data_IF_296990038583
#
_entry.id   IF_296990038583
#
_cell.length_a   1.000
_cell.length_b   1.000
_cell.length_c   1.000
_cell.angle_alpha   90.00
_cell.angle_beta   90.00
_cell.angle_gamma   90.00
#
_symmetry.space_group_name_H-M   'P 1'
#
loop_
_entity.id
_entity.type
_entity.pdbx_description
1 polymer ?
#
# COMPACT_ATOMS: atom_id res chain seq x y z
N UNK A 1 10.98 -23.30 -33.36
CA UNK A 1 10.00 -22.83 -33.05
C UNK A 1 9.44 -22.66 -31.16
N UNK A 2 10.01 -23.80 -30.49
CA UNK A 2 9.64 -24.00 -29.14
C UNK A 2 10.50 -22.30 -28.62
N UNK A 3 11.85 -22.43 -28.71
CA UNK A 3 12.81 -21.40 -28.27
C UNK A 3 12.08 -20.08 -28.72
N UNK A 4 11.76 -19.55 -30.09
CA UNK A 4 11.04 -18.04 -30.18
C UNK A 4 9.21 -17.90 -29.52
N UNK A 5 9.24 -19.20 -29.45
CA UNK A 5 7.87 -18.82 -28.52
C UNK A 5 8.15 -18.76 -26.86
N UNK A 6 9.18 -19.42 -26.41
CA UNK A 6 9.79 -19.20 -24.90
C UNK A 6 10.11 -17.54 -25.19
N UNK A 7 10.69 -17.38 -25.71
CA UNK A 7 11.42 -15.68 -25.71
C UNK A 7 10.59 -14.79 -25.89
N UNK A 8 9.23 -14.92 -26.94
CA UNK A 8 8.21 -14.22 -27.18
C UNK A 8 7.30 -14.28 -25.90
N UNK A 9 7.57 -15.19 -24.84
CA UNK A 9 6.74 -15.25 -23.64
C UNK A 9 6.77 -14.37 -22.71
N UNK A 10 8.86 -14.53 -22.36
CA UNK A 10 9.81 -13.80 -21.81
C UNK A 10 9.33 -12.54 -21.58
N UNK A 11 9.59 -12.26 -23.13
CA UNK A 11 9.01 -10.87 -23.45
C UNK A 11 8.44 -9.90 -22.86
N UNK A 12 7.05 -10.86 -23.26
CA UNK A 12 5.82 -10.47 -22.63
C UNK A 12 5.35 -10.08 -21.36
N UNK A 13 6.17 -10.92 -20.50
CA UNK A 13 6.13 -10.92 -18.97
C UNK A 13 7.07 -9.80 -18.85
N UNK A 14 8.24 -9.55 -18.78
CA UNK A 14 8.96 -8.68 -18.40
C UNK A 14 8.52 -7.43 -18.92
N UNK A 15 7.44 -6.92 -19.98
CA UNK A 15 7.00 -6.00 -20.57
C UNK A 15 6.06 -6.02 -19.40
N UNK A 16 4.92 -6.79 -19.25
CA UNK A 16 4.08 -6.91 -18.10
C UNK A 16 4.74 -6.43 -16.58
N UNK A 17 5.87 -6.83 -16.07
CA UNK A 17 6.42 -6.67 -15.07
C UNK A 17 6.61 -5.24 -15.05
N UNK A 18 7.51 -4.41 -15.99
CA UNK A 18 7.17 -3.23 -16.49
C UNK A 18 6.67 -1.78 -16.00
N UNK A 19 5.88 -2.21 -16.92
CA UNK A 19 4.29 -1.94 -16.66
C UNK A 19 3.35 -1.73 -15.27
N UNK A 20 3.67 -3.04 -14.62
CA UNK A 20 3.51 -2.78 -12.98
C UNK A 20 4.18 -2.28 -12.44
N UNK A 21 5.33 -2.19 -12.92
CA UNK A 21 6.37 -1.43 -12.05
C UNK A 21 6.23 -0.05 -11.91
N UNK A 22 5.74 1.14 -13.19
CA UNK A 22 5.14 1.96 -13.43
C UNK A 22 4.31 2.34 -12.61
N UNK A 23 2.86 1.57 -13.16
CA UNK A 23 1.87 1.97 -12.45
C UNK A 23 1.88 1.97 -11.26
N UNK A 24 2.26 1.10 -10.42
CA UNK A 24 2.89 1.32 -8.89
C UNK A 24 3.57 2.19 -8.35
N UNK A 25 4.86 2.78 -9.21
CA UNK A 25 5.39 3.89 -8.72
C UNK A 25 4.50 5.12 -8.87
N UNK A 26 3.88 5.34 -9.99
CA UNK A 26 2.75 6.49 -10.24
C UNK A 26 1.51 6.66 -9.01
N UNK A 27 1.13 5.37 -8.39
CA UNK A 27 0.33 5.07 -7.56
C UNK A 27 0.57 5.92 -6.17
N UNK A 28 2.30 5.37 -5.33
CA UNK A 28 3.31 5.77 -4.72
C UNK A 28 3.07 7.59 -4.80
N UNK A 29 3.45 8.23 -5.93
CA UNK A 29 3.61 9.18 -6.08
C UNK A 29 2.63 10.50 -6.33
N UNK A 30 1.31 9.54 -6.16
CA UNK A 30 0.02 10.27 -6.14
C UNK A 30 -0.33 10.51 -4.72
N UNK A 31 -0.05 9.35 -3.87
CA UNK A 31 -0.26 8.96 -2.14
C UNK A 31 0.73 10.03 -1.37
N UNK A 32 1.94 10.09 -2.09
CA UNK A 32 2.51 11.23 -1.67
C UNK A 32 2.46 12.73 -1.98
N UNK A 33 1.61 12.93 -2.57
CA UNK A 33 1.08 14.06 -3.09
C UNK A 33 0.07 14.43 -2.18
N UNK A 34 -1.02 13.36 -2.26
CA UNK A 34 -2.35 13.22 -1.32
C UNK A 34 -1.70 13.47 0.31
N UNK A 35 -0.85 13.40 1.04
CA UNK A 35 -0.11 13.18 2.14
C UNK A 35 0.93 15.01 2.37
N UNK A 36 1.70 14.69 1.60
CA UNK A 36 2.19 16.03 1.58
C UNK A 36 1.04 17.65 1.35
N UNK A 37 -0.02 17.38 1.26
CA UNK A 37 -1.31 18.36 0.77
C UNK A 37 -1.83 18.25 1.82
N UNK A 38 -2.51 17.09 2.67
CA UNK A 38 -3.13 16.70 3.88
C UNK A 38 -2.12 17.56 4.78
N UNK A 39 -0.85 17.15 5.16
CA UNK A 39 0.08 17.66 5.70
C UNK A 39 -0.19 19.35 5.62
N UNK A 40 0.24 20.42 4.58
CA UNK A 40 0.52 21.33 4.45
C UNK A 40 -0.16 22.40 4.48
N UNK A 41 -1.91 22.31 4.05
CA UNK A 41 -2.83 22.36 4.18
C UNK A 41 -3.68 22.37 5.75
N UNK A 42 -3.15 21.64 6.54
CA UNK A 42 -3.77 21.71 8.03
C UNK A 42 -3.61 22.80 8.50
N UNK A 43 -4.79 23.48 9.22
CA UNK A 43 -4.88 24.58 10.11
C UNK A 43 -3.48 24.73 11.25
N UNK A 44 -2.67 25.69 10.84
CA UNK A 44 -1.65 26.30 11.83
C UNK A 44 -0.14 25.88 11.21
N UNK A 45 -0.22 24.78 9.91
CA UNK A 45 1.16 24.37 8.82
C UNK A 45 1.79 25.12 8.13
N UNK A 46 3.29 25.70 8.36
CA UNK A 46 3.42 26.48 7.75
C UNK A 46 3.96 25.48 6.25
N UNK A 47 3.96 26.66 5.02
CA UNK A 47 3.90 26.36 3.62
C UNK A 47 5.35 25.76 3.66
N UNK A 48 5.96 24.77 2.85
CA UNK A 48 7.15 24.21 2.86
C UNK A 48 8.24 25.02 1.66
N UNK A 49 9.70 25.73 1.65
CA UNK A 49 9.92 26.21 1.35
C UNK A 49 10.73 25.57 -0.08
N UNK A 50 10.66 24.23 0.18
CA UNK A 50 11.81 23.45 -0.38
C UNK A 50 11.39 22.15 -1.03
N UNK A 51 11.59 21.33 -1.90
CA UNK A 51 11.56 19.91 -2.08
C UNK A 51 11.91 19.16 -0.56
N UNK A 52 10.72 18.50 -0.08
CA UNK A 52 10.79 17.75 0.96
C UNK A 52 10.75 16.42 0.95
N UNK A 53 11.83 15.78 1.95
CA UNK A 53 11.99 14.76 1.89
C UNK A 53 10.88 14.13 2.86
N UNK A 54 10.13 12.69 2.80
CA UNK A 54 9.27 12.05 3.39
C UNK A 54 9.69 12.06 4.74
N UNK A 55 11.03 11.85 5.22
CA UNK A 55 11.38 12.23 6.53
C UNK A 55 10.68 13.56 7.40
N UNK A 56 10.79 14.74 6.15
CA UNK A 56 10.35 16.22 6.79
C UNK A 56 9.07 16.11 7.03
N UNK A 57 8.21 15.43 5.82
CA UNK A 57 6.83 15.64 5.83
C UNK A 57 6.22 14.63 7.68
N UNK A 58 7.21 13.51 7.48
CA UNK A 58 6.72 12.50 8.92
C UNK A 58 6.58 13.67 10.05
N UNK A 59 8.04 14.12 10.26
CA UNK A 59 7.92 15.11 11.12
C UNK A 59 7.05 16.32 11.51
N UNK A 60 6.68 16.38 10.39
CA UNK A 60 5.58 17.47 10.08
C UNK A 60 4.31 17.05 10.67
N UNK A 61 3.78 15.93 10.56
CA UNK A 61 2.91 15.39 10.50
C UNK A 61 2.70 15.11 12.41
N UNK A 62 3.88 14.43 13.21
CA UNK A 62 4.09 14.36 14.14
C UNK A 62 3.88 15.71 15.24
N UNK A 63 4.10 16.31 14.52
CA UNK A 63 4.33 17.83 14.93
C UNK A 63 2.62 18.34 15.18
N UNK A 64 1.83 18.24 14.44
CA UNK A 64 0.72 18.21 14.00
C UNK A 64 -0.16 17.42 14.95
N UNK A 65 0.05 16.45 14.98
CA UNK A 65 -0.24 15.42 15.98
C UNK A 65 -0.27 16.02 17.63
N UNK A 66 1.12 16.15 17.70
CA UNK A 66 1.55 17.15 19.72
C UNK A 66 0.79 18.27 19.46
N UNK A 67 0.60 19.16 18.87
CA UNK A 67 0.66 20.46 19.06
C UNK A 67 -1.46 20.29 19.31
N UNK A 68 -1.88 19.30 18.33
CA UNK A 68 -3.33 19.05 18.48
C UNK A 68 -3.90 18.35 19.84
N UNK A 69 -2.97 17.85 20.32
CA UNK A 69 -2.92 16.50 21.65
C UNK A 69 -2.83 17.53 22.38
N UNK A 70 -1.93 18.40 22.37
CA UNK A 70 -1.45 19.15 23.87
C UNK A 70 -2.77 20.66 23.98
N UNK A 71 -2.86 20.96 22.58
CA UNK A 71 -4.56 21.78 22.90
C UNK A 71 -5.48 20.97 23.81
N UNK A 72 -5.75 20.12 22.83
CA UNK A 72 -6.90 19.50 23.75
C UNK A 72 -6.85 19.01 25.42
N UNK A 73 -5.21 18.78 26.11
CA UNK A 73 -5.44 18.91 27.20
C UNK A 73 -5.79 20.21 28.06
N UNK A 74 -4.97 21.09 27.23
CA UNK A 74 -5.88 22.25 27.38
C UNK A 74 -6.50 23.11 27.89
N UNK A 75 -7.68 22.70 26.84
CA UNK A 75 -9.21 22.49 27.01
C UNK A 75 -9.75 22.04 27.90
N UNK A 76 -9.35 20.46 28.27
CA UNK A 76 -9.68 19.50 29.29
C UNK A 76 -9.01 20.25 30.39
N UNK A 77 -8.17 20.73 31.09
CA UNK A 77 -7.46 21.34 32.06
C UNK A 77 -8.32 23.01 32.55
N UNK A 78 -8.97 23.26 31.49
CA UNK A 78 -9.87 24.75 31.67
C UNK A 78 -11.32 23.82 32.02
N UNK A 79 -11.80 22.98 31.96
CA UNK A 79 -13.00 22.46 32.17
C UNK A 79 -13.47 22.49 30.87
N UNK A 80 -13.48 22.45 29.89
CA UNK A 80 -14.06 22.36 28.38
C UNK A 80 -14.07 20.48 28.22
N UNK A 81 -15.03 19.63 27.61
CA UNK A 81 -15.39 18.98 27.33
C UNK A 81 -15.36 18.47 25.47
N UNK A 82 -13.70 18.87 24.87
CA UNK A 82 -13.29 18.51 23.94
C UNK A 82 -13.80 17.17 23.04
N UNK A 83 -13.73 16.92 21.89
CA UNK A 83 -14.18 15.82 21.29
C UNK A 83 -13.48 15.03 21.35
N UNK A 84 -13.29 13.62 21.36
CA UNK A 84 -12.04 12.64 21.35
C UNK A 84 -11.18 12.58 20.09
N UNK A 85 -9.98 12.78 20.47
CA UNK A 85 -9.08 12.90 19.68
C UNK A 85 -8.51 11.42 19.06
N UNK A 86 -9.25 10.32 19.23
CA UNK A 86 -9.11 9.44 17.97
C UNK A 86 -10.33 8.54 18.07
N UNK A 87 -10.28 9.36 16.17
CA UNK A 87 -11.39 8.33 15.73
C UNK A 87 -11.20 7.14 15.00
N UNK A 88 -11.64 6.21 15.68
CA UNK A 88 -11.25 4.63 14.85
C UNK A 88 -11.47 4.60 13.58
N UNK A 89 -10.11 4.21 12.93
CA UNK A 89 -10.37 4.64 11.38
C UNK A 89 -10.83 3.11 10.83
N UNK A 90 -10.89 2.28 11.23
CA UNK A 90 -11.12 0.93 10.42
C UNK A 90 -10.40 1.05 9.33
N UNK A 91 -8.89 0.19 9.23
CA UNK A 91 -8.35 -0.37 8.01
C UNK A 91 -9.17 -0.77 7.16
N UNK A 92 -9.90 -0.47 5.86
CA UNK A 92 -10.29 -1.67 5.04
C UNK A 92 -8.91 -2.56 4.73
N UNK A 93 -9.36 -4.12 5.21
CA UNK A 93 -8.64 -4.88 5.06
C UNK A 93 -8.03 -5.10 3.66
N UNK A 94 -6.85 -4.97 2.85
CA UNK A 94 -6.24 -5.01 1.98
C UNK A 94 -6.92 -6.36 0.96
N UNK A 95 -7.82 -6.87 0.13
CA UNK A 95 -7.85 -8.01 -0.43
C UNK A 95 -6.76 -8.15 -1.11
N UNK A 96 -5.66 -8.88 -0.78
CA UNK A 96 -4.29 -9.02 -1.81
C UNK A 96 -4.35 -10.53 -2.91
N UNK A 97 -4.87 -10.00 -4.15
CA UNK A 97 -4.72 -10.34 -4.85
C UNK A 97 -3.20 -10.58 -5.85
N UNK A 98 -2.77 -11.51 -5.24
CA UNK A 98 -0.98 -12.06 -5.63
C UNK A 98 -1.25 -13.39 -5.71
N UNK A 99 -2.04 -13.41 -6.44
CA UNK A 99 -2.26 -15.26 -6.76
C UNK A 99 -1.78 -15.03 -8.38
N UNK A 100 -0.45 -15.07 -8.43
CA UNK A 100 0.09 -15.51 -9.38
C UNK A 100 -0.07 -17.23 -9.99
N UNK A 101 -0.65 -16.93 -10.84
CA UNK A 101 -1.50 -18.80 -11.79
C UNK A 101 -0.34 -18.90 -12.35
N UNK A 102 1.01 -19.46 -12.18
CA UNK A 102 1.84 -19.88 -13.46
C UNK A 102 1.27 -21.79 -13.28
N UNK A 103 1.62 -22.13 -14.51
CA UNK A 103 1.74 -23.59 -14.69
C UNK A 103 0.18 -24.22 -14.71
N UNK A 104 -0.59 -24.28 -15.16
CA UNK A 104 -1.01 -26.08 -15.74
C UNK A 104 0.09 -26.46 -16.36
N UNK A 105 0.15 -27.94 -15.95
CA UNK A 105 0.71 -29.04 -16.86
C UNK A 105 -0.47 -30.63 -16.05
N UNK A 106 -1.20 -30.84 -16.64
CA UNK A 106 -1.65 -32.16 -16.50
C UNK A 106 -0.95 -33.39 -16.33
N UNK A 107 -0.87 -34.26 -15.58
CA UNK A 107 -0.77 -35.80 -15.89
C UNK A 107 -2.22 -36.33 -14.80
N UNK A 108 -2.88 -36.34 -15.37
CA UNK A 108 -3.66 -37.90 -15.29
C UNK A 108 -3.33 -39.46 -15.36
N UNK A 109 -2.34 -39.66 -14.48
CA UNK A 109 -2.48 -41.29 -14.30
C UNK A 109 -2.72 -42.34 -13.33
N UNK A 110 -4.20 -42.70 -14.43
CA UNK A 110 -4.63 -43.53 -13.97
C UNK A 110 -4.24 -45.04 -12.81
N UNK A 111 -4.75 -45.27 -11.99
CA UNK A 111 -4.79 -46.61 -11.06
C UNK A 111 -6.01 -47.30 -11.25
N UNK A 112 -6.08 -48.05 -12.18
CA UNK A 112 -7.19 -49.18 -11.72
C UNK A 112 -6.31 -50.69 -12.00
N UNK A 113 -6.91 -50.94 -11.21
CA UNK A 113 -7.09 -52.51 -10.85
C UNK A 113 -6.43 -53.46 -10.20
N UNK A 114 -7.31 -54.16 -8.91
CA UNK A 114 -7.15 -55.35 -8.36
C UNK A 114 -6.43 -56.22 -9.02
N UNK A 115 -5.99 -57.31 -7.67
CA UNK A 115 -6.07 -58.66 -7.63
C UNK A 115 -4.38 -59.15 -6.82
N UNK A 116 -5.29 -60.07 -6.08
CA UNK A 116 -3.95 -60.71 -5.27
C UNK A 116 -3.80 -61.52 -4.24
N UNK A 117 -4.98 -62.89 -4.17
CA UNK A 117 -4.63 -63.52 -2.43
C UNK A 117 -3.39 -64.04 -1.96
N UNK A 118 -3.22 -63.88 -0.44
CA UNK A 118 -2.32 -65.15 -0.43
C UNK A 118 -2.61 -64.82 1.36
#
# INVERSE_FOLDING_TARGET
DEFQKELSDLQRKEQSARVISEQTGSKYERLRSRVVQAVFTAPGSTKPENSLADAEVLKSIQKIIDDRSEFHQQLVDLGHSPPPLVVAMEIPEEENPLVASDSSTGEKKKQGKKIGKR
#
